data_IF_659980770527
#
_entry.id   IF_659980770527
#
_cell.length_a   1.000
_cell.length_b   1.000
_cell.length_c   1.000
_cell.angle_alpha   90.00
_cell.angle_beta   90.00
_cell.angle_gamma   90.00
#
_symmetry.space_group_name_H-M   'P 1'
#
loop_
_entity.id
_entity.type
_entity.pdbx_description
1 polymer ?
#
# COMPACT_ATOMS: atom_id res chain seq x y z
N UNK A 1 6.69 -8.83 19.74
CA UNK A 1 6.10 -7.76 19.19
C UNK A 1 5.91 -7.03 19.35
N UNK A 2 4.89 -6.59 20.54
CA UNK A 2 4.30 -5.25 21.11
C UNK A 2 5.44 -4.29 21.64
N UNK A 3 6.21 -5.12 22.59
CA UNK A 3 7.53 -4.92 23.60
C UNK A 3 8.14 -4.02 22.88
N UNK A 4 8.57 -4.28 21.46
CA UNK A 4 9.63 -3.61 20.54
C UNK A 4 9.00 -2.50 19.74
N UNK A 5 7.58 -2.58 19.53
CA UNK A 5 7.10 -1.39 18.15
C UNK A 5 6.70 -0.40 18.63
N UNK A 6 5.87 -0.94 19.50
CA UNK A 6 4.96 0.12 20.27
C UNK A 6 5.15 1.25 21.67
N UNK A 7 6.15 0.14 22.18
CA UNK A 7 6.41 0.88 23.36
C UNK A 7 7.55 2.37 23.54
N UNK A 8 7.93 2.66 22.02
CA UNK A 8 8.49 4.19 21.93
C UNK A 8 7.89 4.87 21.76
N UNK A 9 6.92 4.63 20.49
CA UNK A 9 5.72 5.84 20.72
C UNK A 9 4.49 5.68 21.59
N UNK A 10 4.33 4.76 22.76
CA UNK A 10 3.22 5.03 23.77
C UNK A 10 4.09 5.92 24.56
N UNK A 11 5.62 5.45 25.33
CA UNK A 11 6.57 6.28 26.14
C UNK A 11 6.02 7.88 25.63
N UNK A 12 5.92 8.30 24.11
CA UNK A 12 6.06 9.71 23.78
C UNK A 12 5.22 10.37 24.16
N UNK A 13 3.51 9.47 24.30
CA UNK A 13 2.22 10.05 23.93
C UNK A 13 1.39 9.46 25.94
N UNK A 14 2.73 9.60 26.96
CA UNK A 14 2.19 9.21 28.46
C UNK A 14 1.32 8.16 28.08
N UNK A 15 1.63 6.79 27.04
CA UNK A 15 0.61 5.49 26.86
C UNK A 15 1.23 4.72 28.08
N UNK A 16 0.52 4.40 28.46
CA UNK A 16 0.85 2.33 28.95
C UNK A 16 0.14 1.42 28.50
N UNK A 17 1.15 0.05 27.89
CA UNK A 17 0.69 -0.98 27.68
C UNK A 17 0.45 -2.01 28.63
N UNK A 18 -0.94 -2.49 28.73
CA UNK A 18 -1.10 -3.74 29.50
C UNK A 18 -1.40 -5.27 28.99
N UNK A 19 -1.12 -6.22 28.61
CA UNK A 19 -1.45 -7.43 28.36
C UNK A 19 -2.74 -8.32 29.38
N UNK A 20 -3.74 -8.46 28.79
CA UNK A 20 -4.44 -9.05 29.39
C UNK A 20 -5.29 -10.43 28.79
N UNK A 21 -5.54 -10.91 29.51
CA UNK A 21 -6.29 -12.84 29.29
C UNK A 21 -7.28 -12.06 27.98
N UNK A 22 -7.42 -13.01 27.59
CA UNK A 22 -8.54 -13.04 26.30
C UNK A 22 -9.09 -13.98 26.53
N UNK A 23 -10.53 -13.84 26.24
CA UNK A 23 -11.55 -14.86 25.87
C UNK A 23 -11.31 -15.74 24.91
N UNK A 24 -10.38 -15.28 23.67
CA UNK A 24 -10.20 -16.22 22.60
C UNK A 24 -8.73 -16.58 22.78
N UNK A 25 -8.90 -17.75 22.34
CA UNK A 25 -7.45 -18.54 22.17
C UNK A 25 -6.45 -18.01 21.20
N UNK A 26 -7.14 -17.45 20.22
CA UNK A 26 -6.31 -17.65 19.29
C UNK A 26 -6.09 -15.65 18.62
N UNK A 27 -6.08 -14.99 19.80
CA UNK A 27 -6.12 -13.71 20.10
C UNK A 27 -5.12 -13.17 21.38
N UNK A 28 -4.29 -12.23 21.35
CA UNK A 28 -3.84 -11.89 22.50
C UNK A 28 -4.57 -10.31 22.51
N UNK A 29 -4.59 -9.95 23.68
CA UNK A 29 -5.54 -8.67 24.14
C UNK A 29 -4.34 -7.93 24.91
N UNK A 30 -4.40 -6.71 24.59
CA UNK A 30 -3.94 -5.84 25.14
C UNK A 30 -4.41 -4.31 25.56
N UNK A 31 -4.26 -4.09 26.71
CA UNK A 31 -5.11 -3.06 27.06
C UNK A 31 -4.42 -1.33 27.07
N UNK A 32 -4.35 -0.15 26.12
CA UNK A 32 -3.80 0.94 26.23
C UNK A 32 -4.66 2.13 27.59
N UNK A 33 -3.30 2.56 28.25
CA UNK A 33 -4.31 3.31 29.07
C UNK A 33 -3.30 4.75 28.85
N UNK A 34 -3.47 5.98 29.31
CA UNK A 34 -3.21 6.96 29.27
C UNK A 34 -2.91 7.26 30.93
N UNK A 35 -2.26 7.90 31.36
CA UNK A 35 -2.24 8.50 32.48
C UNK A 35 -2.40 10.30 32.47
N UNK A 36 -2.96 10.31 33.33
CA UNK A 36 -3.61 11.89 33.49
C UNK A 36 -2.42 12.27 34.86
N UNK A 37 -2.31 13.54 35.07
CA UNK A 37 -2.23 14.56 36.44
C UNK A 37 -3.36 15.07 37.02
N UNK A 38 -3.61 14.65 37.86
CA UNK A 38 -4.72 15.58 38.62
C UNK A 38 -4.33 16.80 39.01
N UNK A 39 -5.36 17.86 39.66
CA UNK A 39 -4.66 18.73 40.28
C UNK A 39 -4.46 18.51 41.58
N UNK A 40 -4.58 17.59 42.02
CA UNK A 40 -3.89 16.71 43.52
C UNK A 40 -2.76 16.58 43.45
N UNK A 41 -1.84 16.60 42.03
CA UNK A 41 -1.11 15.81 41.92
C UNK A 41 -0.58 14.03 42.01
N UNK A 42 -2.35 13.90 42.47
CA UNK A 42 -2.09 12.14 42.18
C UNK A 42 -2.41 12.10 40.55
N UNK A 43 -1.63 10.76 40.37
CA UNK A 43 -2.01 10.14 38.71
C UNK A 43 -3.12 9.31 38.32
N UNK A 44 -3.90 9.33 37.62
CA UNK A 44 -4.92 8.38 37.19
C UNK A 44 -4.44 7.52 35.58
N UNK A 45 -4.46 6.40 35.75
CA UNK A 45 -4.36 5.46 34.20
C UNK A 45 -6.22 5.59 33.98
N UNK A 46 -6.13 5.83 32.32
CA UNK A 46 -7.59 6.13 32.36
C UNK A 46 -7.67 5.08 30.96
N UNK A 47 -8.17 3.99 30.73
CA UNK A 47 -8.56 2.80 29.87
C UNK A 47 -8.79 3.92 28.62
N UNK A 48 -8.00 3.73 27.50
CA UNK A 48 -8.42 4.43 26.04
C UNK A 48 -8.77 3.38 24.98
N UNK A 49 -8.27 2.50 24.86
CA UNK A 49 -8.46 1.31 23.87
C UNK A 49 -8.33 -0.09 24.53
N UNK A 50 -9.08 -0.99 23.58
CA UNK A 50 -8.70 -2.58 23.58
C UNK A 50 -7.67 -2.59 22.23
N UNK A 51 -6.90 -3.25 21.94
CA UNK A 51 -5.91 -4.05 21.10
C UNK A 51 -5.80 -5.63 20.85
N UNK A 52 -6.55 -5.93 19.76
CA UNK A 52 -6.52 -7.46 19.84
C UNK A 52 -5.41 -8.13 18.23
N UNK A 53 -4.50 -8.80 18.68
CA UNK A 53 -3.78 -9.44 17.55
C UNK A 53 -3.89 -10.77 17.71
N UNK A 54 -4.49 -11.05 16.57
CA UNK A 54 -4.49 -12.63 16.27
C UNK A 54 -3.36 -13.54 16.34
N UNK A 55 -2.94 -14.46 17.17
CA UNK A 55 -2.30 -15.30 17.04
C UNK A 55 -2.14 -15.73 15.49
N UNK A 56 -0.81 -15.74 15.20
CA UNK A 56 -0.78 -16.53 13.56
C UNK A 56 -0.31 -18.18 14.11
N UNK A 57 -1.21 -19.17 13.60
CA UNK A 57 -1.13 -20.04 13.81
C UNK A 57 -0.62 -21.21 12.26
N UNK A 58 -0.46 -20.16 11.50
CA UNK A 58 -0.39 -21.06 9.85
C UNK A 58 0.98 -21.17 10.28
N UNK A 59 0.49 -22.56 9.83
CA UNK A 59 1.95 -23.24 9.35
C UNK A 59 3.11 -22.99 8.74
N UNK A 60 4.01 -22.12 9.19
CA UNK A 60 5.38 -22.12 8.35
C UNK A 60 5.17 -21.15 7.07
N UNK A 61 3.47 -20.43 6.78
CA UNK A 61 4.26 -19.57 6.03
C UNK A 61 3.90 -18.37 6.22
N UNK A 62 4.59 -17.60 5.87
CA UNK A 62 4.55 -16.17 6.51
C UNK A 62 3.79 -15.31 6.10
N UNK A 63 2.57 -13.95 6.26
CA UNK A 63 1.46 -13.49 5.17
C UNK A 63 3.02 -12.54 4.76
N UNK A 64 2.26 -12.12 3.39
CA UNK A 64 2.93 -11.77 1.99
C UNK A 64 2.62 -9.87 2.05
N UNK A 65 3.19 -9.18 1.73
CA UNK A 65 2.92 -8.26 2.02
C UNK A 65 3.66 -6.65 0.55
N UNK A 66 2.76 -6.33 0.16
CA UNK A 66 3.52 -5.68 -0.71
C UNK A 66 3.58 -4.30 -1.08
N UNK A 67 4.09 -3.52 -0.38
CA UNK A 67 4.10 -2.12 0.07
C UNK A 67 4.60 -1.17 -1.00
N UNK A 68 3.90 -0.35 -1.58
CA UNK A 68 3.83 0.08 -2.67
C UNK A 68 4.39 1.80 -2.64
N UNK A 69 5.24 2.56 -2.70
CA UNK A 69 6.43 3.96 -2.65
C UNK A 69 5.71 4.66 -3.82
N UNK A 70 4.43 5.89 -3.23
CA UNK A 70 4.21 6.61 -4.00
C UNK A 70 4.94 7.81 -4.30
N UNK A 71 4.57 8.77 -5.55
CA UNK A 71 4.86 10.27 -5.75
C UNK A 71 6.85 9.99 -5.83
N UNK A 72 6.64 8.76 -6.82
CA UNK A 72 8.56 8.70 -6.89
C UNK A 72 8.55 9.39 -8.02
N UNK A 73 9.99 10.38 -8.45
CA UNK A 73 9.54 11.24 -9.77
C UNK A 73 10.87 11.20 -10.39
N UNK A 74 12.12 11.69 -9.38
CA UNK A 74 13.09 11.26 -9.79
C UNK A 74 14.35 10.87 -9.14
N UNK A 75 15.58 10.65 -9.63
CA UNK A 75 16.42 10.08 -8.68
C UNK A 75 16.76 11.18 -7.94
N UNK A 76 16.98 10.73 -6.18
CA UNK A 76 17.21 11.95 -5.48
C UNK A 76 17.71 11.29 -4.46
N UNK A 77 18.33 12.10 -2.98
CA UNK A 77 18.41 11.85 -1.63
C UNK A 77 17.54 10.56 -1.32
N UNK A 78 15.99 10.59 -1.36
CA UNK A 78 15.59 10.60 -0.36
C UNK A 78 15.31 9.05 -1.08
N UNK A 79 15.24 8.54 -2.65
CA UNK A 79 15.45 7.77 -3.34
C UNK A 79 16.22 6.56 -2.91
N UNK A 80 17.55 7.10 -2.64
CA UNK A 80 18.63 6.60 -1.77
C UNK A 80 18.79 6.00 -0.57
N UNK A 81 18.05 6.74 0.17
CA UNK A 81 18.06 6.30 1.18
C UNK A 81 17.14 5.18 1.43
N UNK A 82 15.80 4.90 0.39
CA UNK A 82 15.09 3.95 0.53
C UNK A 82 15.62 2.89 0.09
N UNK A 83 16.82 3.05 -1.11
CA UNK A 83 17.10 1.88 -1.56
C UNK A 83 18.03 1.21 -0.48
N UNK A 84 18.21 1.84 0.21
CA UNK A 84 18.61 0.91 1.77
C UNK A 84 18.18 0.06 2.44
N UNK A 85 17.06 -0.22 2.31
CA UNK A 85 16.17 -1.10 2.94
C UNK A 85 16.27 -2.38 2.34
N UNK A 86 16.52 -2.84 3.30
CA UNK A 86 17.40 -4.27 2.56
C UNK A 86 16.02 -5.50 2.58
N UNK A 87 14.75 -5.05 2.10
CA UNK A 87 13.61 -6.14 2.29
C UNK A 87 13.09 -5.42 0.65
N UNK A 88 11.95 -6.07 -0.30
CA UNK A 88 11.44 -5.75 -1.57
C UNK A 88 10.68 -4.87 -0.64
N UNK A 89 10.71 -3.59 -1.81
CA UNK A 89 9.46 -2.49 -2.26
C UNK A 89 9.46 -2.77 -3.63
N UNK A 90 8.01 -1.56 -4.08
CA UNK A 90 7.46 -1.57 -5.39
C UNK A 90 7.54 0.09 -5.41
N UNK A 91 7.96 0.59 -6.35
CA UNK A 91 8.54 1.63 -6.64
C UNK A 91 7.33 2.37 -7.88
N UNK A 92 5.96 3.26 -7.12
CA UNK A 92 5.65 3.82 -8.39
C UNK A 92 6.00 4.72 -8.58
N UNK A 93 6.63 5.55 -9.94
CA UNK A 93 7.36 6.28 -10.23
C UNK A 93 6.32 6.91 -11.44
N UNK A 94 5.70 8.08 -10.89
CA UNK A 94 5.53 9.33 -12.34
C UNK A 94 5.92 9.57 -13.77
N UNK A 95 5.45 9.58 -14.62
CA UNK A 95 6.24 8.97 -15.95
C UNK A 95 6.66 10.82 -16.23
N UNK A 96 7.55 11.43 -15.87
CA UNK A 96 8.32 12.40 -16.33
C UNK A 96 9.42 11.87 -17.01
N UNK A 97 10.31 12.86 -17.69
CA UNK A 97 11.20 12.67 -18.45
C UNK A 97 12.36 12.10 -17.76
N UNK A 98 12.44 12.18 -16.18
CA UNK A 98 13.00 11.86 -15.32
C UNK A 98 12.95 10.32 -14.85
N UNK A 99 12.11 9.68 -15.28
CA UNK A 99 11.71 8.28 -14.63
C UNK A 99 12.24 7.56 -15.28
N UNK A 100 12.90 6.91 -16.76
CA UNK A 100 13.91 6.31 -16.66
C UNK A 100 14.68 6.13 -15.92
N UNK A 101 15.63 7.04 -15.50
CA UNK A 101 16.98 7.14 -14.61
C UNK A 101 17.07 6.56 -13.53
N UNK A 102 15.68 6.98 -12.86
CA UNK A 102 15.43 6.42 -11.60
C UNK A 102 14.91 5.15 -11.75
N UNK A 103 14.12 4.52 -12.76
CA UNK A 103 13.43 3.12 -12.43
C UNK A 103 14.96 2.40 -13.14
N UNK A 104 15.86 2.56 -13.33
CA UNK A 104 16.71 2.11 -13.93
C UNK A 104 17.52 1.58 -12.46
N UNK A 105 17.39 2.66 -11.48
CA UNK A 105 18.35 2.26 -9.85
C UNK A 105 17.24 1.35 -9.26
N UNK A 106 15.90 1.49 -9.06
CA UNK A 106 15.10 0.62 -8.72
C UNK A 106 14.91 -0.79 -9.21
N UNK A 107 15.52 -0.57 -10.98
CA UNK A 107 15.36 -2.05 -11.50
C UNK A 107 17.22 -2.77 -10.73
N UNK A 108 18.37 -1.93 -10.49
CA UNK A 108 19.32 -2.47 -10.20
C UNK A 108 19.21 -3.41 -9.06
N UNK A 109 18.28 -2.79 -8.31
CA UNK A 109 17.79 -2.79 -6.73
C UNK A 109 17.24 -4.57 -6.92
N UNK A 110 16.36 -4.61 -7.47
CA UNK A 110 15.35 -5.89 -7.75
C UNK A 110 14.37 -5.55 -7.67
N UNK A 111 13.95 -4.98 -7.20
CA UNK A 111 12.12 -4.10 -6.73
C UNK A 111 11.54 -3.89 -7.73
N UNK A 112 9.93 -4.36 -7.62
CA UNK A 112 9.05 -3.84 -8.67
C UNK A 112 8.95 -2.26 -9.22
N UNK A 113 8.88 -1.87 -10.59
CA UNK A 113 8.83 -0.99 -11.03
C UNK A 113 7.46 -0.74 -10.69
N UNK A 114 6.32 0.64 -11.23
CA UNK A 114 5.14 0.73 -11.07
C UNK A 114 5.19 2.50 -12.02
N UNK A 115 4.04 2.28 -12.80
CA UNK A 115 3.63 3.44 -13.23
C UNK A 115 2.81 4.36 -12.58
N UNK A 116 2.99 5.87 -11.97
CA UNK A 116 1.94 6.42 -10.89
C UNK A 116 1.59 7.29 -12.06
N UNK A 117 0.04 6.59 -12.08
CA UNK A 117 -0.68 7.33 -13.81
C UNK A 117 -1.84 8.33 -13.06
N UNK A 118 -1.06 9.81 -13.45
CA UNK A 118 -1.92 10.90 -13.14
C UNK A 118 -3.51 10.75 -14.05
N UNK A 119 -4.58 11.00 -13.03
CA UNK A 119 -5.81 11.29 -13.57
C UNK A 119 -6.04 12.27 -12.76
N UNK A 120 -7.67 12.98 -13.15
CA UNK A 120 -8.50 13.96 -12.60
C UNK A 120 -8.76 13.52 -11.40
N UNK A 121 -8.94 14.43 -10.57
CA UNK A 121 -9.50 14.57 -9.21
C UNK A 121 -11.03 15.22 -9.33
N UNK A 122 -11.38 15.41 -8.08
CA UNK A 122 -13.04 15.94 -7.91
C UNK A 122 -12.26 17.31 -7.59
N UNK A 123 -11.31 18.01 -7.05
CA UNK A 123 -10.92 18.79 -6.75
C UNK A 123 -9.80 19.83 -7.87
N UNK A 124 -9.84 18.83 -8.92
CA UNK A 124 -9.07 19.75 -10.47
C UNK A 124 -9.83 20.58 -10.82
N UNK A 125 -9.74 22.01 -11.30
CA UNK A 125 -7.86 22.44 -11.40
C UNK A 125 -7.08 22.47 -10.30
N UNK A 126 -7.95 22.89 -8.99
CA UNK A 126 -6.63 23.46 -7.91
C UNK A 126 -5.94 22.92 -7.69
N UNK A 127 -5.76 21.63 -8.09
CA UNK A 127 -4.82 20.49 -7.31
C UNK A 127 -3.68 20.28 -8.94
N UNK A 128 -4.29 20.84 -10.11
CA UNK A 128 -3.56 20.19 -11.30
C UNK A 128 -2.09 20.42 -11.57
N UNK A 129 -1.44 21.57 -10.37
CA UNK A 129 0.55 21.40 -10.02
C UNK A 129 1.01 20.18 -9.40
N UNK A 130 -0.36 19.11 -8.89
CA UNK A 130 0.42 18.48 -7.79
C UNK A 130 0.42 16.81 -8.76
N UNK A 131 -0.05 16.93 -10.23
CA UNK A 131 -0.20 16.06 -11.14
C UNK A 131 0.79 15.56 -11.65
N UNK A 132 1.94 16.53 -12.05
CA UNK A 132 3.39 16.23 -12.50
C UNK A 132 3.35 16.01 -13.47
N UNK A 133 2.75 15.05 -14.11
CA UNK A 133 2.79 14.67 -15.68
C UNK A 133 0.85 14.73 -16.32
N UNK A 134 0.91 14.56 -17.96
CA UNK A 134 -0.30 14.91 -17.83
C UNK A 134 -1.12 13.81 -17.31
N UNK A 135 -2.44 14.23 -17.30
CA UNK A 135 -3.22 13.17 -16.54
C UNK A 135 -4.26 12.82 -18.06
N UNK A 136 -5.02 11.70 -17.19
CA UNK A 136 -5.82 11.04 -17.64
C UNK A 136 -7.21 12.22 -16.97
N UNK A 137 -8.06 12.38 -18.21
CA UNK A 137 -9.31 13.51 -18.00
C UNK A 137 -10.85 12.72 -18.16
N UNK A 138 -11.94 12.66 -17.02
CA UNK A 138 -12.96 12.46 -17.35
C UNK A 138 -13.74 13.06 -18.70
N UNK A 139 -14.12 12.10 -19.73
CA UNK A 139 -14.90 12.41 -21.11
C UNK A 139 -13.57 12.47 -22.07
N UNK A 140 -13.04 11.86 -21.31
CA UNK A 140 -11.66 11.48 -22.82
C UNK A 140 -11.91 10.56 -23.28
N UNK A 141 -11.76 10.18 -25.21
CA UNK A 141 -12.11 9.29 -25.96
C UNK A 141 -11.23 8.17 -25.78
N UNK A 142 -10.79 6.98 -25.93
CA UNK A 142 -10.03 5.88 -26.16
C UNK A 142 -8.76 6.05 -26.75
N UNK A 143 -8.59 6.94 -27.85
CA UNK A 143 -7.65 6.88 -28.29
C UNK A 143 -7.11 8.04 -28.03
N UNK A 144 -7.37 9.12 -26.95
CA UNK A 144 -6.44 10.40 -26.58
C UNK A 144 -6.42 9.31 -25.24
N UNK A 145 -6.67 8.47 -24.40
CA UNK A 145 -6.23 7.94 -23.46
C UNK A 145 -5.13 7.02 -23.50
N UNK A 146 -5.10 6.17 -24.54
CA UNK A 146 -3.92 5.24 -25.24
C UNK A 146 -3.29 6.41 -25.63
N UNK A 147 -2.98 7.33 -26.18
CA UNK A 147 -1.73 8.04 -26.62
C UNK A 147 -0.83 8.75 -25.18
N UNK A 148 -1.80 8.91 -24.13
CA UNK A 148 -1.20 9.66 -22.50
C UNK A 148 -0.46 8.53 -22.06
N UNK A 149 -1.22 7.39 -22.14
CA UNK A 149 -0.35 5.98 -21.75
C UNK A 149 0.42 5.78 -22.26
N UNK A 150 0.59 5.82 -23.53
CA UNK A 150 1.56 5.40 -24.59
C UNK A 150 3.31 6.22 -24.46
N UNK A 151 2.21 7.29 -24.06
CA UNK A 151 3.52 8.31 -23.89
C UNK A 151 4.35 8.12 -22.81
N UNK A 152 3.89 7.87 -21.49
CA UNK A 152 4.16 7.55 -20.49
C UNK A 152 4.95 6.50 -20.22
N UNK A 153 4.31 5.19 -20.80
CA UNK A 153 5.45 4.15 -21.00
C UNK A 153 6.77 4.28 -21.47
N UNK A 154 6.88 5.37 -22.58
CA UNK A 154 8.29 5.43 -23.11
C UNK A 154 9.15 6.38 -22.30
N UNK A 155 8.65 6.96 -21.22
CA UNK A 155 9.55 7.97 -20.44
C UNK A 155 10.08 6.40 -19.34
N UNK A 156 10.07 5.22 -19.39
CA UNK A 156 10.77 4.28 -19.14
C UNK A 156 11.84 3.39 -19.38
N UNK A 157 11.90 3.99 -20.95
CA UNK A 157 12.64 3.57 -22.49
C UNK A 157 12.38 2.10 -22.00
N UNK A 158 13.45 1.39 -21.86
CA UNK A 158 13.56 -0.33 -22.24
C UNK A 158 13.66 -1.40 -20.73
N UNK A 159 13.01 -0.07 -19.52
CA UNK A 159 12.53 -0.89 -18.10
C UNK A 159 10.99 -1.29 -18.59
N UNK A 160 10.73 -2.56 -18.67
CA UNK A 160 9.54 -3.33 -18.45
C UNK A 160 8.63 -2.57 -17.30
N UNK A 161 7.26 -2.20 -17.18
CA UNK A 161 6.46 -1.69 -16.33
C UNK A 161 5.25 -2.81 -16.74
N UNK A 162 4.89 -3.60 -15.43
CA UNK A 162 3.47 -4.05 -15.48
C UNK A 162 2.47 -3.76 -14.66
N UNK A 163 2.35 -3.16 -14.08
CA UNK A 163 1.48 -3.03 -12.81
C UNK A 163 1.73 -1.17 -12.75
N UNK A 164 0.47 -0.77 -12.59
CA UNK A 164 0.15 0.70 -12.78
C UNK A 164 -0.85 1.20 -11.55
N UNK A 165 -0.66 2.31 -10.63
CA UNK A 165 -1.02 2.69 -9.96
C UNK A 165 -2.49 4.07 -10.44
N UNK A 166 -3.42 4.70 -9.57
CA UNK A 166 -3.78 6.16 -10.03
C UNK A 166 -2.58 6.71 -9.21
N UNK A 167 -2.30 7.77 -9.61
CA UNK A 167 -1.65 8.66 -8.99
C UNK A 167 -2.86 10.28 -9.27
N UNK A 168 -3.39 10.54 -7.87
CA UNK A 168 -5.12 11.06 -7.81
C UNK A 168 -5.61 10.32 -8.07
N UNK A 169 -6.71 10.88 -9.38
CA UNK A 169 -7.75 10.30 -9.62
C UNK A 169 -8.99 10.04 -9.22
N UNK A 170 -9.25 10.92 -8.33
CA UNK A 170 -10.66 10.78 -7.70
C UNK A 170 -11.78 10.49 -8.27
N UNK A 171 -11.92 11.62 -9.69
CA UNK A 171 -12.70 11.71 -10.30
C UNK A 171 -13.11 10.52 -11.40
N UNK A 172 -12.26 10.35 -11.96
CA UNK A 172 -11.64 9.38 -12.88
C UNK A 172 -12.16 8.23 -12.74
N UNK A 173 -11.67 7.58 -11.07
CA UNK A 173 -12.29 6.24 -10.49
C UNK A 173 -13.52 6.05 -10.49
N UNK A 174 -14.08 7.09 -9.93
CA UNK A 174 -15.40 7.14 -9.99
C UNK A 174 -16.71 6.94 -11.24
N UNK A 175 -15.42 7.63 -12.37
CA UNK A 175 -16.71 7.44 -13.33
C UNK A 175 -16.43 5.94 -14.48
N UNK A 176 -17.73 5.38 -14.57
CA UNK A 176 -17.73 3.75 -14.77
C UNK A 176 -17.54 4.78 -16.43
N UNK A 177 -17.83 5.43 -17.06
CA UNK A 177 -17.42 5.51 -18.96
C UNK A 177 -16.31 5.51 -19.05
N UNK A 178 -15.75 6.51 -18.02
CA UNK A 178 -14.25 6.63 -18.50
C UNK A 178 -13.04 5.80 -18.06
N UNK A 179 -13.76 4.71 -17.14
CA UNK A 179 -12.68 3.83 -16.07
C UNK A 179 -13.07 2.46 -17.29
N UNK A 180 -13.92 2.52 -17.91
CA UNK A 180 -13.93 1.18 -19.05
C UNK A 180 -12.90 1.90 -20.47
N UNK A 181 -12.56 2.80 -20.73
CA UNK A 181 -11.63 3.27 -21.42
C UNK A 181 -10.01 3.03 -20.88
N UNK A 182 -10.26 3.45 -20.19
CA UNK A 182 -9.02 3.15 -19.37
C UNK A 182 -8.61 1.84 -18.78
N UNK A 183 -9.60 0.84 -18.89
CA UNK A 183 -9.02 0.03 -18.78
C UNK A 183 -8.87 -1.51 -20.16
N UNK A 184 -9.80 -0.71 -21.15
CA UNK A 184 -9.35 -1.44 -22.14
C UNK A 184 -7.73 -0.91 -22.88
N UNK A 185 -7.62 0.54 -22.82
CA UNK A 185 -5.89 0.46 -22.50
C UNK A 185 -5.18 -0.17 -22.27
N UNK A 186 -5.70 -0.27 -21.05
CA UNK A 186 -4.34 -0.84 -19.64
C UNK A 186 -4.43 -2.79 -20.51
N UNK A 187 -5.50 -3.23 -21.24
CA UNK A 187 -5.27 -4.34 -21.61
C UNK A 187 -4.29 -4.49 -22.61
N UNK A 188 -4.54 -3.65 -23.84
CA UNK A 188 -3.49 -3.31 -24.61
C UNK A 188 -2.08 -3.36 -24.56
N UNK A 189 -2.32 -2.96 -23.47
CA UNK A 189 -1.01 -2.52 -23.10
C UNK A 189 -0.10 -4.00 -21.81
N UNK A 190 -0.77 -4.85 -22.03
CA UNK A 190 -0.87 -5.96 -21.10
C UNK A 190 -0.75 -5.10 -19.05
N UNK A 191 -1.45 -4.02 -19.20
CA UNK A 191 -0.77 -3.42 -17.78
C UNK A 191 -1.75 -3.99 -16.74
N UNK A 192 -1.78 -4.22 -15.48
CA UNK A 192 -2.46 -4.52 -14.48
C UNK A 192 -2.16 -3.26 -13.49
N UNK A 193 -3.47 -3.40 -12.62
CA UNK A 193 -3.91 -2.01 -12.02
C UNK A 193 -4.05 -2.14 -10.56
N UNK A 194 -3.68 -1.53 -9.97
CA UNK A 194 -3.84 -0.85 -8.24
C UNK A 194 -4.88 0.20 -8.08
N UNK A 195 -5.87 0.01 -7.38
CA UNK A 195 -6.77 1.09 -7.22
C UNK A 195 -6.06 1.72 -5.95
N UNK A 196 -5.62 2.77 -5.92
CA UNK A 196 -4.95 3.43 -4.93
C UNK A 196 -6.25 3.41 -3.88
N UNK A 197 -7.58 3.78 -4.12
CA UNK A 197 -8.55 3.90 -3.03
C UNK A 197 -8.23 5.22 -2.92
N UNK A 198 -8.37 6.28 -3.67
CA UNK A 198 -7.94 7.83 -3.30
C UNK A 198 -9.22 8.32 -3.00
N UNK A 199 -10.43 7.66 -3.09
CA UNK A 199 -11.62 8.19 -2.91
C UNK A 199 -12.41 6.64 -2.53
N UNK A 200 -13.45 6.91 -1.59
CA UNK A 200 -14.74 6.34 -1.10
C UNK A 200 -15.73 6.04 -2.45
N UNK A 201 -16.06 4.97 -3.15
CA UNK A 201 -16.91 4.83 -4.41
C UNK A 201 -16.05 5.00 -5.05
N UNK A 202 -14.89 4.49 -5.50
CA UNK A 202 -14.21 4.28 -6.85
C UNK A 202 -14.78 2.94 -7.59
N UNK A 203 -15.06 2.94 -8.69
CA UNK A 203 -15.15 1.55 -8.93
C UNK A 203 -14.58 0.90 -9.98
N UNK A 204 -12.82 1.61 -9.70
CA UNK A 204 -11.92 1.15 -10.62
C UNK A 204 -11.51 -0.53 -10.61
N UNK A 205 -11.27 -0.76 -9.25
CA UNK A 205 -10.83 -1.91 -9.22
C UNK A 205 -11.92 -2.87 -9.73
N UNK A 206 -13.15 -2.56 -9.07
CA UNK A 206 -14.21 -3.57 -9.18
C UNK A 206 -14.50 -4.09 -10.53
N UNK A 207 -14.34 -2.38 -11.72
CA UNK A 207 -13.92 -3.03 -13.00
C UNK A 207 -12.88 -3.47 -13.68
N UNK A 208 -12.05 -3.70 -13.47
CA UNK A 208 -10.65 -4.10 -13.41
C UNK A 208 -10.85 -5.63 -13.16
N UNK A 209 -10.99 -5.90 -11.97
CA UNK A 209 -11.25 -6.87 -11.80
C UNK A 209 -12.44 -7.98 -12.93
N UNK A 210 -13.27 -7.62 -13.09
CA UNK A 210 -14.28 -8.05 -13.86
C UNK A 210 -13.72 -8.05 -15.24
N UNK A 211 -12.83 -7.27 -15.80
CA UNK A 211 -12.79 -7.11 -17.18
C UNK A 211 -11.83 -8.21 -17.36
N UNK A 212 -11.25 -9.03 -16.04
CA UNK A 212 -10.17 -10.07 -16.38
C UNK A 212 -8.81 -9.43 -16.11
N UNK A 213 -8.04 -8.27 -16.21
CA UNK A 213 -6.90 -7.62 -15.85
C UNK A 213 -6.57 -8.06 -14.25
N UNK A 214 -5.06 -8.44 -14.32
CA UNK A 214 -4.93 -8.31 -12.64
C UNK A 214 -5.51 -7.43 -12.12
N UNK A 215 -5.78 -7.49 -11.30
CA UNK A 215 -6.28 -6.17 -10.56
C UNK A 215 -5.85 -6.16 -8.39
N UNK A 216 -5.67 -5.61 -8.00
CA UNK A 216 -5.23 -5.33 -6.68
C UNK A 216 -6.19 -3.79 -6.07
N UNK A 217 -6.30 -3.94 -4.71
CA UNK A 217 -6.64 -2.11 -4.46
C UNK A 217 -6.12 -2.33 -2.78
N UNK A 218 -5.78 -0.89 -3.21
CA UNK A 218 -4.92 -0.69 -1.62
C UNK A 218 -5.56 -0.75 -0.57
N UNK A 219 -5.48 -1.15 0.35
CA UNK A 219 -5.87 -2.12 1.84
C UNK A 219 -5.86 -0.66 2.44
N UNK A 220 -5.03 0.37 2.85
CA UNK A 220 -4.28 1.32 4.03
C UNK A 220 -3.41 2.34 3.50
N UNK A 221 -3.64 3.60 3.30
CA UNK A 221 -2.51 4.60 3.07
C UNK A 221 -1.70 4.36 4.80
N UNK A 222 -0.40 4.15 4.65
CA UNK A 222 0.57 3.67 5.71
C UNK A 222 0.58 5.77 6.47
N UNK A 223 0.87 6.60 5.55
CA UNK A 223 0.88 7.87 5.75
C UNK A 223 0.27 8.90 5.39
N UNK A 224 -1.31 8.52 5.66
CA UNK A 224 -2.11 9.89 5.51
C UNK A 224 -1.86 11.05 5.82
N UNK A 225 -1.41 10.90 7.05
CA UNK A 225 -0.86 12.30 8.12
C UNK A 225 0.23 11.69 8.26
N UNK A 226 1.16 13.26 7.83
CA UNK A 226 2.19 13.24 7.71
C UNK A 226 3.11 13.34 9.27
N UNK A 227 2.67 12.28 10.30
CA UNK A 227 3.27 12.56 11.59
C UNK A 227 4.18 11.13 11.97
N UNK A 228 5.28 10.63 12.35
CA UNK A 228 6.26 9.80 12.65
C UNK A 228 5.11 8.95 13.70
N UNK A 229 4.74 9.29 14.70
CA UNK A 229 3.79 8.33 15.10
C UNK A 229 2.89 7.65 14.89
N UNK A 230 1.90 8.63 13.93
CA UNK A 230 0.99 8.20 12.99
C UNK A 230 1.39 7.16 12.58
N UNK A 231 2.37 7.44 11.31
CA UNK A 231 2.84 6.41 10.32
C UNK A 231 3.04 5.40 11.35
N UNK A 232 3.89 5.40 12.30
CA UNK A 232 4.13 3.79 12.72
C UNK A 232 3.18 3.27 13.39
N UNK A 233 2.06 3.62 13.63
CA UNK A 233 0.69 3.28 14.29
C UNK A 233 -0.14 2.63 13.08
N UNK A 234 0.33 3.14 11.84
CA UNK A 234 -0.56 2.53 10.37
C UNK A 234 0.77 1.70 9.92
N UNK A 235 1.76 1.17 10.41
CA UNK A 235 2.22 0.14 9.73
C UNK A 235 1.84 -0.71 10.89
N UNK A 236 1.80 -0.51 12.10
CA UNK A 236 1.30 -1.42 12.92
C UNK A 236 0.40 -2.48 12.29
N UNK A 237 -1.02 -1.28 11.99
CA UNK A 237 -2.16 -2.15 11.51
C UNK A 237 -2.39 -2.13 10.06
N UNK A 238 -1.44 -2.04 9.66
CA UNK A 238 -1.02 -2.84 7.73
C UNK A 238 -0.32 -4.16 8.37
N UNK A 239 0.46 -4.77 9.46
CA UNK A 239 0.75 -5.76 9.43
C UNK A 239 -0.40 -6.89 10.14
N UNK A 240 -1.09 -6.29 11.00
CA UNK A 240 -2.22 -7.11 11.43
C UNK A 240 -2.88 -6.69 10.46
N UNK A 241 -3.29 -6.26 9.53
CA UNK A 241 -4.25 -6.52 8.11
C UNK A 241 -3.97 -7.85 7.61
N UNK A 242 -2.29 -7.57 7.44
CA UNK A 242 -2.46 -8.98 6.73
C UNK A 242 -2.06 -10.25 7.39
N UNK A 243 -1.98 -10.16 8.53
CA UNK A 243 -1.76 -11.25 9.62
C UNK A 243 -3.04 -11.92 9.58
N UNK A 244 -3.92 -11.13 9.74
CA UNK A 244 -5.19 -11.55 9.28
C UNK A 244 -6.54 -12.08 8.48
N UNK A 245 -5.32 -11.74 7.06
CA UNK A 245 -6.05 -12.00 5.57
C UNK A 245 -5.03 -13.07 4.75
N UNK A 246 -3.71 -12.97 5.30
CA UNK A 246 -2.99 -13.92 5.05
C UNK A 246 -2.14 -13.27 3.91
N UNK A 247 -2.21 -11.61 3.17
CA UNK A 247 -1.88 -11.10 2.68
C UNK A 247 -2.11 -9.12 2.58
N UNK A 248 -1.10 -8.44 1.99
CA UNK A 248 -1.72 -7.19 2.50
C UNK A 248 -1.13 -6.56 1.10
N UNK A 249 -1.91 -5.20 0.98
CA UNK A 249 -1.16 -4.28 -0.10
C UNK A 249 -1.23 -2.98 0.39
N UNK A 250 -0.49 -2.23 0.91
CA UNK A 250 -0.49 -1.25 1.49
C UNK A 250 0.31 0.34 0.52
N UNK A 251 -0.08 1.08 0.52
CA UNK A 251 0.48 2.49 0.02
C UNK A 251 1.25 3.29 0.45
N UNK A 252 2.56 3.96 0.35
CA UNK A 252 2.97 4.96 1.42
C UNK A 252 3.79 5.48 -0.22
N UNK A 253 4.09 7.29 0.60
CA UNK A 253 4.91 7.91 0.14
C UNK A 253 6.23 8.45 0.60
N UNK A 254 6.87 8.61 -1.25
CA UNK A 254 8.49 8.96 -0.70
C UNK A 254 8.35 10.39 0.07
N UNK A 255 8.50 10.36 1.30
CA UNK A 255 8.46 11.12 2.22
C UNK A 255 10.05 11.22 3.50
N UNK A 256 10.12 12.33 4.10
CA UNK A 256 11.48 12.02 5.06
C UNK A 256 10.74 11.10 6.56
N UNK A 257 9.70 11.78 6.88
CA UNK A 257 9.26 11.31 7.72
C UNK A 257 9.16 9.45 8.05
N UNK A 258 8.07 9.27 6.43
CA UNK A 258 7.84 7.92 6.27
C UNK A 258 8.85 7.07 6.27
N UNK A 259 10.26 7.55 5.31
CA UNK A 259 11.19 6.65 5.11
C UNK A 259 12.03 7.05 6.32
N UNK A 260 12.03 7.36 7.32
CA UNK A 260 12.55 7.84 8.40
C UNK A 260 11.84 6.48 9.47
N UNK A 261 10.60 6.24 9.65
CA UNK A 261 9.80 5.28 10.34
C UNK A 261 10.39 4.28 9.76
N UNK A 262 10.19 4.05 8.44
CA UNK A 262 10.55 2.48 7.83
C UNK A 262 11.70 1.99 7.62
N UNK A 263 12.74 2.83 8.28
CA UNK A 263 14.00 2.63 8.37
C UNK A 263 14.26 2.03 10.17
N UNK A 264 13.51 2.80 10.44
CA UNK A 264 13.61 2.50 12.45
C UNK A 264 12.87 1.45 12.96
N UNK A 265 11.86 1.14 11.68
CA UNK A 265 10.97 -0.49 12.18
C UNK A 265 11.66 -1.67 11.52
N UNK A 266 12.47 -1.69 10.79
CA UNK A 266 13.47 -2.43 10.02
C UNK A 266 14.66 -2.19 10.81
N UNK A 267 15.29 -1.63 11.68
CA UNK A 267 15.94 -1.77 12.57
C UNK A 267 15.36 -2.29 13.97
N UNK A 268 14.37 -2.35 14.42
CA UNK A 268 13.69 -3.08 15.31
C UNK A 268 13.08 -4.01 15.22
N UNK A 269 13.44 -5.21 14.13
CA UNK A 269 13.22 -6.31 13.73
C UNK A 269 11.52 -6.43 13.41
N UNK A 270 10.27 -5.17 13.07
CA UNK A 270 9.43 -5.42 12.65
C UNK A 270 8.71 -6.11 11.62
N UNK A 271 9.41 -6.50 10.48
CA UNK A 271 9.43 -7.07 9.76
C UNK A 271 9.57 -8.49 9.38
N UNK A 272 9.88 -9.14 10.74
CA UNK A 272 10.47 -10.38 10.69
C UNK A 272 9.90 -11.62 10.20
N UNK A 273 8.60 -11.29 10.59
CA UNK A 273 7.39 -12.39 10.59
C UNK A 273 6.59 -11.96 9.63
N UNK A 274 6.93 -11.14 8.53
CA UNK A 274 5.93 -10.98 7.43
C UNK A 274 7.34 -11.19 6.03
N UNK A 275 6.53 -11.36 4.92
CA UNK A 275 7.46 -12.04 3.94
C UNK A 275 6.74 -9.93 2.89
N UNK A 276 7.88 -9.36 2.59
CA UNK A 276 7.78 -8.34 1.59
C UNK A 276 7.34 -8.61 0.00
N UNK A 277 7.05 -8.52 -0.57
CA UNK A 277 6.86 -9.22 -1.89
C UNK A 277 6.77 -8.06 -2.76
N UNK A 278 7.17 -8.40 -4.26
CA UNK A 278 6.74 -7.87 -5.58
C UNK A 278 5.00 -7.92 -5.31
N UNK A 279 3.87 -6.81 -5.99
CA UNK A 279 2.92 -6.46 -6.05
C UNK A 279 2.78 -8.03 -7.36
N UNK A 280 3.45 -8.30 -7.99
CA UNK A 280 3.26 -9.06 -9.30
C UNK A 280 3.14 -10.28 -8.47
N UNK A 281 4.39 -10.59 -7.55
CA UNK A 281 4.11 -12.09 -6.84
C UNK A 281 2.92 -12.51 -6.09
N UNK A 282 2.88 -10.99 -5.15
CA UNK A 282 1.89 -11.09 -4.32
C UNK A 282 0.32 -11.34 -5.37
N UNK A 283 -0.11 -10.61 -6.21
CA UNK A 283 -0.64 -10.94 -7.48
C UNK A 283 -1.04 -12.75 -7.49
N UNK A 284 0.06 -13.23 -7.97
CA UNK A 284 -0.08 -14.53 -8.46
C UNK A 284 0.13 -15.79 -7.23
N UNK A 285 0.15 -15.23 -6.07
CA UNK A 285 0.18 -15.88 -4.93
C UNK A 285 -1.59 -16.14 -4.00
N UNK A 286 -2.34 -14.57 -4.27
CA UNK A 286 -3.86 -14.83 -4.35
C UNK A 286 -4.35 -15.20 -5.30
N UNK A 287 -4.14 -15.40 -6.16
CA UNK A 287 -4.80 -16.29 -7.67
C UNK A 287 -4.25 -17.95 -6.96
N UNK A 288 -3.07 -18.41 -6.98
CA UNK A 288 -3.01 -19.64 -6.51
C UNK A 288 -4.04 -20.14 -5.46
N UNK A 289 -3.96 -19.74 -4.55
CA UNK A 289 -4.48 -20.08 -3.32
C UNK A 289 -6.16 -20.09 -3.62
N UNK A 290 -6.93 -19.48 -4.47
CA UNK A 290 -8.05 -19.00 -5.08
C UNK A 290 -8.74 -20.05 -5.88
N UNK A 291 -7.35 -20.47 -6.47
CA UNK A 291 -7.78 -22.17 -7.06
C UNK A 291 -7.76 -23.24 -6.77
N UNK A 292 -6.76 -23.09 -5.34
CA UNK A 292 -6.61 -24.36 -4.43
C UNK A 292 -7.94 -25.14 -3.87
N UNK A 293 -8.47 -23.38 -3.44
CA UNK A 293 -9.60 -23.72 -2.61
C UNK A 293 -10.87 -23.54 -3.58
N UNK A 294 -10.69 -23.80 -4.84
CA UNK A 294 -11.89 -23.77 -5.28
C UNK A 294 -11.53 -25.24 -5.95
N UNK A 295 -10.91 -25.88 -5.69
CA UNK A 295 -10.24 -26.98 -5.94
C UNK A 295 -10.59 -27.90 -4.76
N UNK A 296 -10.37 -27.52 -3.70
CA UNK A 296 -10.68 -28.17 -2.53
C UNK A 296 -12.36 -27.95 -2.38
N UNK A 297 -12.98 -27.09 -2.74
CA UNK A 297 -13.98 -27.05 -2.59
C UNK A 297 -14.61 -27.75 -3.63
N UNK A 298 -14.42 -27.90 -4.40
CA UNK A 298 -14.90 -28.83 -5.41
C UNK A 298 -14.40 -30.25 -5.12
N UNK A 299 -13.72 -30.34 -4.82
CA UNK A 299 -13.30 -31.75 -4.09
C UNK A 299 -14.72 -32.04 -2.65
N UNK A 300 -15.04 -31.28 -2.05
CA UNK A 300 -15.28 -31.38 -1.43
C UNK A 300 -16.96 -32.32 -1.76
N UNK A 301 -17.31 -31.28 -3.32
CA UNK A 301 -19.06 -31.26 -3.37
C UNK A 301 -18.55 -32.95 -4.01
N UNK A 302 -17.80 -33.07 -4.46
CA UNK A 302 -18.02 -34.85 -5.19
C UNK A 302 -17.73 -35.53 -4.61
N UNK A 303 -17.71 -35.64 -3.21
CA UNK A 303 -17.21 -36.59 -1.75
C UNK A 303 -19.38 -36.74 -1.39
#
# INVERSE_FOLDING_TARGET
MIKYFLLPTLKSENLIIRKVKSSDKLVEKYQVYKKYSLPSGETKDVKILNLYFPISRISGVLPKIAFVVDDVVEDNYWVHELLSFPYTLNISIIPTRKAEKVAEKIFERGWEIMMHLPMESITYPKDAKYLVAEAIMVGMNEDEIDNIVRTHLKRFGNIKVSWVNNHMGSKVTKDPETMEKVINVFKKYNLAFLDSKTILGSVAYKMANSSGIPSLENMLFIDHENDENKIRLRFLKAINMAKSKGWGVFILHLRPKTIKVLKELEKEGFFADVDLVKISDLYEAINEHSLDXXXXXXXXXXN
#
